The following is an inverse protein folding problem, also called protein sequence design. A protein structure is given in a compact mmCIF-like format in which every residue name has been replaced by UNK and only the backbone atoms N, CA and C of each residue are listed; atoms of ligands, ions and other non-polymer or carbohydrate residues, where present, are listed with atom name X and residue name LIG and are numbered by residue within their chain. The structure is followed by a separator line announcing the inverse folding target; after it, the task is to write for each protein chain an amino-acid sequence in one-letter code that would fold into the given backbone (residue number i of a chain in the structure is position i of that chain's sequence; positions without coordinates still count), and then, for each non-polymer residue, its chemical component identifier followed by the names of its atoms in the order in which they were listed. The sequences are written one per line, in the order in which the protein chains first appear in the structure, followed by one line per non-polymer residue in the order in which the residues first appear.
data_IF_490531694708
#
_entry.id   IF_490531694708
#
_cell.length_a   1.000
_cell.length_b   1.000
_cell.length_c   1.000
_cell.angle_alpha   90.00
_cell.angle_beta   90.00
_cell.angle_gamma   90.00
#
_symmetry.space_group_name_H-M   'P 1'
#
loop_
_entity.id
_entity.type
_entity.pdbx_description
1 polymer ?
#
# COMPACT_ATOMS: atom_id res chain seq x y z
N UNK A 1 -14.88 -7.19 -11.94
CA UNK A 1 -14.23 -7.24 -13.13
C UNK A 1 -12.72 -6.37 -11.78
N UNK A 2 -11.62 -7.38 -11.93
CA UNK A 2 -10.52 -6.97 -11.49
C UNK A 2 -9.74 -5.22 -11.89
N UNK A 3 -9.77 -4.93 -11.09
CA UNK A 3 -8.31 -3.52 -11.38
C UNK A 3 -6.93 -3.96 -11.24
N UNK A 4 -6.25 -3.16 -12.13
CA UNK A 4 -5.05 -3.87 -11.63
C UNK A 4 -3.89 -2.81 -10.31
N UNK A 5 -3.09 -3.69 -10.32
CA UNK A 5 -1.97 -3.47 -8.69
C UNK A 5 -0.62 -2.99 -9.40
N UNK A 6 -0.40 -2.24 -9.79
CA UNK A 6 0.98 -1.94 -9.15
C UNK A 6 1.51 -1.55 -8.10
N UNK A 7 3.08 -2.06 -7.80
CA UNK A 7 4.04 -1.99 -6.86
C UNK A 7 5.00 -0.54 -7.52
N UNK A 8 5.42 0.20 -6.50
CA UNK A 8 6.47 1.37 -6.30
C UNK A 8 8.02 -0.36 -6.13
N UNK A 9 9.19 1.04 -6.59
CA UNK A 9 10.26 -0.08 -5.98
C UNK A 9 10.38 -0.09 -4.45
N UNK A 10 9.99 0.82 -3.58
CA UNK A 10 9.60 0.40 -1.91
C UNK A 10 8.87 -0.46 -1.60
N UNK A 11 7.72 -0.74 -2.60
CA UNK A 11 6.30 -2.05 -2.19
C UNK A 11 6.99 -2.83 -2.75
N UNK A 12 7.96 -3.04 -3.96
CA UNK A 12 8.55 -4.18 -4.11
C UNK A 12 9.35 -4.51 -3.52
N UNK A 13 10.23 -3.81 -3.30
CA UNK A 13 11.52 -4.49 -2.26
C UNK A 13 11.09 -5.00 -0.67
N UNK A 14 9.50 -4.59 -0.25
CA UNK A 14 8.91 -5.02 0.99
C UNK A 14 8.27 -6.30 0.49
N UNK A 15 8.28 -6.68 -0.60
CA UNK A 15 7.27 -8.23 -1.39
C UNK A 15 8.79 -9.35 -1.48
N UNK A 16 9.83 -8.61 -1.81
CA UNK A 16 10.98 -9.30 -2.15
C UNK A 16 11.69 -9.64 -0.15
N UNK A 17 11.54 -8.92 0.27
CA UNK A 17 12.90 -8.84 2.04
C UNK A 17 11.64 -9.48 2.71
N UNK A 18 10.49 -9.94 3.10
CA UNK A 18 9.74 -10.48 3.97
C UNK A 18 9.20 -11.88 3.69
N UNK A 19 8.96 -12.62 5.40
CA UNK A 19 8.03 -13.58 5.16
C UNK A 19 6.84 -13.83 4.26
N UNK A 20 7.12 -14.99 3.67
CA UNK A 20 5.67 -15.31 2.35
C UNK A 20 4.07 -15.64 3.94
N UNK A 21 4.26 -15.40 4.64
CA UNK A 21 2.85 -15.54 5.39
C UNK A 21 2.42 -13.71 5.29
N UNK A 22 3.00 -13.01 5.80
CA UNK A 22 2.69 -11.71 5.61
C UNK A 22 2.74 -11.10 3.97
N UNK A 23 3.71 -11.69 3.54
CA UNK A 23 3.34 -11.60 1.76
C UNK A 23 2.38 -11.22 1.35
N UNK A 24 1.55 -12.56 1.52
CA UNK A 24 0.64 -13.42 1.31
C UNK A 24 -0.85 -12.52 1.72
N UNK A 25 -0.39 -12.11 3.06
CA UNK A 25 -1.67 -11.13 3.82
C UNK A 25 -1.81 -9.98 2.79
N UNK A 26 -0.44 -9.12 3.16
CA UNK A 26 -0.31 -7.93 1.91
C UNK A 26 -1.45 -8.36 0.48
N UNK A 27 -1.00 -9.13 -0.46
CA UNK A 27 -1.85 -9.59 -1.36
C UNK A 27 -2.79 -9.98 -1.55
N UNK A 28 -3.98 -10.58 -0.43
CA UNK A 28 -5.18 -10.73 -0.04
C UNK A 28 -5.91 -9.43 0.24
N UNK A 29 -5.22 -8.35 0.80
CA UNK A 29 -5.37 -7.35 0.69
C UNK A 29 -5.93 -6.35 0.01
N UNK A 30 -4.51 -6.35 -1.00
CA UNK A 30 -5.12 -5.45 -2.18
C UNK A 30 -5.75 -6.21 -3.24
N UNK A 31 -5.77 -7.85 -2.99
CA UNK A 31 -6.81 -7.88 -4.31
C UNK A 31 -8.67 -7.77 -3.94
N UNK A 32 -8.44 -7.58 -2.48
CA UNK A 32 -9.97 -6.88 -2.45
C UNK A 32 -9.75 -5.59 -2.56
N UNK A 33 -9.29 -4.94 -2.18
CA UNK A 33 -9.14 -3.22 -2.78
C UNK A 33 -9.20 -3.15 -4.40
N UNK A 34 -8.56 -4.16 -5.34
CA UNK A 34 -8.40 -4.08 -6.43
C UNK A 34 -9.98 -4.48 -7.01
N UNK A 35 -10.41 -4.96 -6.34
CA UNK A 35 -12.21 -5.05 -6.76
C UNK A 35 -12.87 -4.09 -6.57
N UNK A 36 -12.87 -3.05 -5.78
CA UNK A 36 -13.40 -1.52 -5.72
C UNK A 36 -12.67 -0.98 -4.84
N UNK A 37 -11.77 -0.16 -6.12
CA UNK A 37 -10.62 0.43 -5.83
C UNK A 37 -11.11 1.95 -4.85
N UNK A 38 -10.92 1.88 -3.63
CA UNK A 38 -11.25 2.95 -2.55
C UNK A 38 -9.87 3.48 -2.14
N UNK A 39 -10.20 4.55 -1.78
CA UNK A 39 -8.81 5.02 -0.38
C UNK A 39 -10.16 5.21 0.55
N UNK A 40 -9.53 4.12 1.80
CA UNK A 40 -10.12 3.71 3.29
C UNK A 40 -9.53 5.12 3.35
N UNK A 41 -8.20 5.50 4.15
CA UNK A 41 -8.14 6.36 4.89
C UNK A 41 -7.06 7.61 4.07
N UNK A 42 -7.34 8.84 4.36
CA UNK A 42 -5.99 9.60 3.68
C UNK A 42 -5.16 9.73 4.90
N UNK A 43 -3.77 9.81 4.42
CA UNK A 43 -2.39 9.82 5.35
C UNK A 43 -2.75 11.51 5.77
N UNK A 44 -2.24 12.00 6.79
CA UNK A 44 -2.54 13.01 7.33
C UNK A 44 -0.93 14.15 6.60
N UNK A 45 -1.72 15.16 6.36
CA UNK A 45 -0.20 16.43 5.60
C UNK A 45 0.96 16.09 6.18
N UNK A 46 1.50 16.57 5.17
CA UNK A 46 1.71 16.67 3.79
C UNK A 46 1.46 15.76 2.62
N UNK A 47 0.69 14.92 3.13
CA UNK A 47 1.27 13.36 2.42
C UNK A 47 -0.80 12.87 2.16
N UNK A 48 -1.78 13.89 2.14
CA UNK A 48 -2.83 13.60 2.44
C UNK A 48 -3.08 13.07 0.45
N UNK A 49 -2.88 12.78 -0.07
CA UNK A 49 -2.57 12.86 -1.45
C UNK A 49 -2.70 11.12 -1.08
N UNK A 50 -2.30 10.27 -0.25
CA UNK A 50 -1.71 9.15 -0.17
C UNK A 50 -2.85 8.57 0.48
N UNK A 51 -3.22 7.11 0.40
CA UNK A 51 -4.35 6.27 1.06
C UNK A 51 -3.74 5.57 1.67
N UNK A 52 -4.02 5.04 2.89
CA UNK A 52 -3.62 3.80 3.52
C UNK A 52 -4.78 2.81 3.87
N UNK A 53 -4.43 1.76 4.41
CA UNK A 53 -5.02 0.40 4.43
C UNK A 53 -4.43 -0.07 5.64
N UNK A 54 -4.76 -1.22 6.29
CA UNK A 54 -3.93 -2.12 7.29
C UNK A 54 -4.21 -3.51 7.16
N UNK A 55 -2.75 -4.29 7.39
CA UNK A 55 -2.75 -5.16 7.53
C UNK A 55 -1.83 -6.18 8.75
N UNK A 56 -2.77 -6.47 9.69
CA UNK A 56 -1.60 -6.67 11.09
C UNK A 56 -1.29 -5.12 11.50
N UNK A 57 0.22 -5.90 11.93
CA UNK A 57 1.17 -4.36 12.03
C UNK A 57 1.21 -3.80 11.31
N UNK A 58 1.46 -3.75 10.06
CA UNK A 58 1.63 -3.45 8.62
C UNK A 58 0.66 -2.18 8.38
N UNK A 59 0.80 -0.90 7.12
CA UNK A 59 0.38 -0.54 6.74
C UNK A 59 0.82 -0.26 5.44
N UNK A 60 -0.40 -0.29 4.33
CA UNK A 60 0.16 0.01 3.05
C UNK A 60 -0.19 0.97 2.46
N UNK A 61 0.46 2.22 1.58
CA UNK A 61 0.41 3.23 1.33
C UNK A 61 0.03 3.24 0.02
N UNK A 62 -0.94 3.74 -0.85
CA UNK A 62 -1.52 3.72 -2.14
C UNK A 62 -2.22 5.11 -2.38
N UNK A 63 -2.34 5.07 -4.02
CA UNK A 63 -2.66 5.88 -5.05
C UNK A 63 -4.44 5.14 -5.81
N UNK A 64 -5.23 5.46 -5.68
CA UNK A 64 -6.26 5.30 -6.27
C UNK A 64 -6.23 6.12 -7.75
N UNK A 65 -6.95 4.79 -8.46
CA UNK A 65 -7.33 5.54 -9.90
C UNK A 65 -8.29 4.86 -10.40
N UNK A 66 -8.83 5.34 -11.33
CA UNK A 66 -9.95 4.52 -12.46
C UNK A 66 -9.24 2.95 -12.72
N UNK A 67 -9.84 2.17 -12.24
CA UNK A 67 -9.80 0.78 -12.08
C UNK A 67 -7.71 0.30 -11.91
N UNK A 68 -7.23 1.51 -10.94
CA UNK A 68 -5.79 0.87 -10.60
C UNK A 68 -5.71 1.18 -9.28
N UNK A 69 -4.71 0.32 -8.95
CA UNK A 69 -4.23 0.79 -7.58
C UNK A 69 -2.82 0.85 -7.40
N UNK A 70 -1.95 1.82 -7.08
CA UNK A 70 -0.68 1.91 -7.30
C UNK A 70 0.36 2.20 -5.78
N UNK A 71 0.29 0.86 -5.30
CA UNK A 71 1.29 0.56 -4.13
C UNK A 71 2.58 1.01 -4.17
N UNK A 72 2.43 2.30 -3.22
CA UNK A 72 3.80 3.41 -2.96
C UNK A 72 4.79 2.76 -2.02
N UNK A 73 4.39 1.92 -1.12
CA UNK A 73 4.81 1.55 0.10
C UNK A 73 4.27 0.92 1.55
N UNK A 74 5.17 0.03 1.68
CA UNK A 74 4.40 -1.11 2.85
C UNK A 74 5.57 -0.72 3.81
N UNK A 75 5.27 -0.77 5.15
CA UNK A 75 6.15 -0.78 6.11
C UNK A 75 5.02 -0.58 7.99
N UNK A 76 5.76 -1.33 8.99
CA UNK A 76 4.97 -0.79 10.07
C UNK A 76 4.64 0.39 10.15
N UNK A 77 3.74 0.31 11.00
CA UNK A 77 3.04 1.14 11.55
C UNK A 77 3.69 2.65 11.76
N UNK A 78 4.27 2.47 12.22
CA UNK A 78 5.45 3.94 12.84
C UNK A 78 6.57 4.06 11.46
N UNK A 79 6.76 3.74 10.64
CA UNK A 79 7.77 3.51 9.90
C UNK A 79 7.17 4.64 8.59
N UNK A 80 5.85 3.89 8.10
CA UNK A 80 5.37 4.41 7.05
C UNK A 80 5.88 5.97 6.80
N UNK A 81 5.59 6.85 7.56
CA UNK A 81 5.29 8.16 7.52
C UNK A 81 6.91 8.61 6.94
N UNK A 82 8.16 7.86 7.65
CA UNK A 82 9.68 7.72 7.52
C UNK A 82 9.88 7.79 5.57
N UNK A 83 9.46 6.62 5.40
CA UNK A 83 9.43 5.94 4.27
C UNK A 83 9.25 6.96 2.51
N UNK A 84 7.89 6.89 3.74
CA UNK A 84 6.81 8.18 2.56
C UNK A 84 7.94 9.19 1.88
N UNK A 85 8.57 10.01 3.27
CA UNK A 85 9.25 11.23 3.28
C UNK A 85 11.00 11.16 2.59
N UNK A 86 10.98 9.84 2.88
CA UNK A 86 12.27 9.85 1.91
C UNK A 86 12.45 9.29 0.91
N UNK A 87 11.13 8.94 0.19
CA UNK A 87 10.76 8.46 -1.38
C UNK A 87 10.40 9.70 -2.12
N UNK A 88 10.32 11.10 -1.91
CA UNK A 88 10.10 11.91 -2.38
C UNK A 88 11.25 12.61 -3.35
#
# INVERSE_FOLDING_TARGET
MRCSIEYRRKAKKFLENHPRDIVARVETRLEELSQHPICEEKLEPPLQELCKTRVGSYRIAYLTKPCSIIVVAIDKRERIYDELRHSQ
#
